data_IF_065135583012
#
_entry.id   IF_065135583012
#
_cell.length_a   1.000
_cell.length_b   1.000
_cell.length_c   1.000
_cell.angle_alpha   90.00
_cell.angle_beta   90.00
_cell.angle_gamma   90.00
#
_symmetry.space_group_name_H-M   'P 1'
#
loop_
_entity.id
_entity.type
_entity.pdbx_description
1 polymer ?
#
# COMPACT_ATOMS: atom_id res chain seq x y z
N UNK A 1 47.63 -5.70 21.91
CA UNK A 1 47.17 -4.60 22.06
C UNK A 1 45.42 -5.01 21.57
N UNK A 2 44.58 -5.54 22.51
CA UNK A 2 43.42 -5.44 22.18
C UNK A 2 42.50 -4.50 22.13
N UNK A 3 41.94 -4.48 20.99
CA UNK A 3 41.12 -3.19 20.93
C UNK A 3 39.40 -3.18 21.42
N UNK A 4 39.45 -2.73 22.37
CA UNK A 4 37.83 -2.92 23.05
C UNK A 4 36.69 -2.28 22.08
N UNK A 5 36.11 -3.43 22.05
CA UNK A 5 35.00 -2.71 20.87
C UNK A 5 33.94 -1.25 21.41
N UNK A 6 34.08 -0.93 20.07
CA UNK A 6 33.39 0.68 20.64
C UNK A 6 31.57 0.29 21.24
N UNK A 7 31.31 1.08 22.52
CA UNK A 7 30.16 0.54 22.84
C UNK A 7 28.57 1.03 22.44
N UNK A 8 28.30 0.31 21.38
CA UNK A 8 27.10 1.16 21.03
C UNK A 8 26.10 1.78 21.67
N UNK A 9 25.38 3.32 21.03
CA UNK A 9 24.93 3.51 21.73
C UNK A 9 23.15 2.30 21.92
N UNK A 10 22.77 2.70 22.99
CA UNK A 10 21.11 1.80 22.88
C UNK A 10 20.48 2.56 21.83
N UNK A 11 20.14 3.62 21.71
CA UNK A 11 19.55 4.32 20.03
C UNK A 11 20.27 3.78 19.18
N UNK A 12 21.38 3.27 18.87
CA UNK A 12 22.11 2.51 17.68
C UNK A 12 21.75 1.37 17.34
N UNK A 13 21.77 0.74 19.02
CA UNK A 13 21.74 -0.87 18.61
C UNK A 13 19.76 -0.93 18.26
N UNK A 14 19.41 0.10 19.40
CA UNK A 14 17.91 -0.09 18.84
C UNK A 14 17.63 -0.42 17.78
N UNK A 15 17.89 1.08 16.88
CA UNK A 15 18.20 1.73 15.81
C UNK A 15 18.18 0.48 14.43
N UNK A 16 19.31 -0.47 14.66
CA UNK A 16 20.06 -1.68 14.12
C UNK A 16 19.16 -2.80 14.30
N UNK A 17 18.52 -2.96 15.22
CA UNK A 17 17.49 -4.18 15.90
C UNK A 17 16.60 -4.45 14.31
N UNK A 18 16.94 -5.45 13.89
CA UNK A 18 16.27 -5.93 12.51
C UNK A 18 16.86 -4.95 10.99
N UNK A 19 17.53 -4.34 11.14
CA UNK A 19 18.21 -4.23 9.61
C UNK A 19 18.88 -5.65 9.49
N UNK A 20 18.57 -6.32 8.28
CA UNK A 20 19.20 -7.23 7.65
C UNK A 20 20.88 -7.09 7.33
N UNK A 21 21.33 -8.04 7.68
CA UNK A 21 22.93 -8.21 7.10
C UNK A 21 22.64 -8.12 6.01
N UNK A 22 23.88 -6.81 5.29
CA UNK A 22 24.17 -6.68 4.23
C UNK A 22 23.23 -7.57 3.13
N UNK A 23 22.82 -7.72 1.53
CA UNK A 23 22.44 -8.30 0.74
C UNK A 23 23.94 -9.05 0.36
N UNK A 24 24.26 -10.39 0.49
CA UNK A 24 25.04 -11.37 0.12
C UNK A 24 25.69 -10.90 -0.73
N UNK A 25 26.73 -10.93 -1.28
CA UNK A 25 26.82 -10.30 -2.72
C UNK A 25 27.23 -12.03 -3.40
N UNK A 26 27.30 -11.90 -4.71
CA UNK A 26 27.08 -12.77 -5.91
C UNK A 26 27.97 -14.12 -5.51
N UNK A 27 28.62 -14.03 -4.34
CA UNK A 27 29.54 -15.33 -4.07
C UNK A 27 30.13 -15.81 -2.69
N UNK A 28 28.99 -15.46 -1.99
CA UNK A 28 28.96 -16.12 -0.73
C UNK A 28 27.87 -17.76 -0.58
N UNK A 29 28.46 -18.55 -0.28
CA UNK A 29 27.74 -19.90 -0.63
C UNK A 29 26.35 -20.12 0.08
N UNK A 30 25.89 -20.86 -0.60
CA UNK A 30 24.41 -20.97 0.25
C UNK A 30 24.66 -21.24 1.49
N UNK A 31 24.29 -20.96 2.66
CA UNK A 31 24.10 -21.44 4.22
C UNK A 31 23.00 -21.37 3.83
N UNK A 32 22.32 -22.09 4.39
CA UNK A 32 20.64 -22.78 4.69
C UNK A 32 20.37 -22.10 6.02
N UNK A 33 19.75 -20.62 5.74
CA UNK A 33 18.81 -19.79 6.45
C UNK A 33 17.43 -20.38 6.28
N UNK A 34 16.77 -21.42 6.69
CA UNK A 34 15.75 -21.59 6.47
C UNK A 34 14.45 -20.27 6.32
N UNK A 35 14.06 -20.38 4.70
CA UNK A 35 13.21 -19.23 4.39
C UNK A 35 11.73 -18.75 5.62
N UNK A 36 12.13 -17.44 6.41
CA UNK A 36 11.17 -17.15 7.02
C UNK A 36 9.72 -17.06 6.30
N UNK A 37 9.36 -17.96 6.12
CA UNK A 37 7.86 -17.97 5.95
C UNK A 37 6.76 -17.45 6.59
N UNK A 38 6.56 -16.20 6.35
CA UNK A 38 5.23 -15.38 7.21
C UNK A 38 4.11 -16.07 6.91
N UNK A 39 2.89 -15.73 7.43
CA UNK A 39 1.51 -16.45 7.65
C UNK A 39 1.54 -15.64 6.47
N UNK A 40 0.64 -16.35 5.32
CA UNK A 40 0.03 -15.02 4.49
C UNK A 40 -1.11 -14.44 4.68
N UNK A 41 -2.01 -14.52 6.05
CA UNK A 41 -3.00 -13.30 6.36
C UNK A 41 -2.06 -12.47 6.58
N UNK A 42 -0.80 -12.20 7.69
CA UNK A 42 -0.18 -11.25 8.05
C UNK A 42 0.05 -10.75 6.59
N UNK A 43 1.15 -11.29 5.37
CA UNK A 43 1.45 -10.40 3.99
C UNK A 43 -0.03 -10.03 3.52
N UNK A 44 -0.33 -10.70 3.54
CA UNK A 44 -2.02 -9.84 2.68
C UNK A 44 -3.22 -8.79 3.30
N UNK A 45 -2.60 -8.88 4.97
CA UNK A 45 -2.99 -7.66 5.35
C UNK A 45 -2.15 -6.33 5.43
N UNK A 46 -0.60 -6.60 5.60
CA UNK A 46 0.17 -5.50 5.29
C UNK A 46 0.33 -4.92 3.95
N UNK A 47 -0.13 -5.65 2.20
CA UNK A 47 0.00 -5.71 1.46
C UNK A 47 -1.18 -4.67 0.88
N UNK A 48 -2.87 -5.68 1.95
CA UNK A 48 -3.71 -5.07 1.63
C UNK A 48 -3.69 -3.39 2.22
N UNK A 49 -3.17 -2.87 3.12
CA UNK A 49 -2.87 -1.31 3.61
C UNK A 49 -3.26 -0.57 2.67
N UNK A 50 -2.09 -1.07 1.52
CA UNK A 50 -1.91 -0.17 0.16
C UNK A 50 -3.10 -0.38 -0.61
N UNK A 51 -3.42 -1.22 -0.76
CA UNK A 51 -4.89 -1.69 -1.52
C UNK A 51 -5.87 -1.05 -1.11
N UNK A 52 -6.34 -1.14 0.21
CA UNK A 52 -7.25 -0.63 1.27
C UNK A 52 -7.87 0.53 0.71
N UNK A 53 -6.51 1.52 0.67
CA UNK A 53 -6.35 3.03 0.85
C UNK A 53 -7.04 3.56 -0.19
N UNK A 54 -6.80 2.85 -1.42
CA UNK A 54 -7.14 3.10 -2.56
C UNK A 54 -8.48 2.89 -2.94
N UNK A 55 -8.98 2.02 -2.34
CA UNK A 55 -10.84 1.51 -2.29
C UNK A 55 -11.27 2.81 -1.42
N UNK A 56 -10.55 3.98 -0.67
CA UNK A 56 -11.06 4.49 0.30
C UNK A 56 -11.50 5.76 -0.47
N UNK A 57 -10.61 6.24 -1.83
CA UNK A 57 -11.22 7.68 -2.24
C UNK A 57 -11.65 7.33 -3.56
N UNK A 58 -11.24 5.66 -4.40
CA UNK A 58 -11.34 5.64 -5.78
C UNK A 58 -12.84 5.50 -5.89
N UNK A 59 -13.70 4.79 -5.07
CA UNK A 59 -14.98 5.14 -5.62
C UNK A 59 -15.62 6.36 -5.72
N UNK A 60 -15.67 7.56 -4.99
CA UNK A 60 -15.58 8.68 -4.92
C UNK A 60 -15.17 9.66 -6.10
N UNK A 61 -14.12 9.09 -6.09
CA UNK A 61 -13.61 10.46 -7.46
C UNK A 61 -14.06 9.17 -8.62
N UNK A 62 -14.36 8.26 -9.12
CA UNK A 62 -15.50 7.54 -9.97
C UNK A 62 -16.73 8.36 -9.72
N UNK A 63 -17.25 8.92 -8.70
CA UNK A 63 -18.94 8.74 -8.79
C UNK A 63 -18.81 10.46 -8.80
N UNK A 64 -17.54 10.81 -8.64
CA UNK A 64 -17.25 12.10 -8.74
C UNK A 64 -17.37 12.76 -10.41
N UNK A 65 -16.41 11.44 -11.18
CA UNK A 65 -16.20 11.90 -12.53
C UNK A 65 -16.62 11.44 -13.59
N UNK A 66 -17.50 10.41 -13.07
CA UNK A 66 -18.46 9.97 -13.93
C UNK A 66 -20.02 9.74 -13.84
N UNK A 67 -20.37 10.07 -12.69
CA UNK A 67 -21.72 10.16 -12.07
C UNK A 67 -22.24 8.95 -12.11
N UNK A 68 -23.78 8.79 -12.73
CA UNK A 68 -24.28 7.43 -12.95
C UNK A 68 -23.32 6.10 -13.82
N UNK A 69 -22.39 6.35 -14.61
CA UNK A 69 -21.67 5.58 -15.11
C UNK A 69 -20.23 4.81 -14.32
N UNK A 70 -20.57 5.69 -12.83
CA UNK A 70 -19.20 5.38 -12.16
C UNK A 70 -19.24 3.86 -12.22
N UNK A 71 -20.45 2.64 -11.70
CA UNK A 71 -20.23 1.71 -11.20
C UNK A 71 -20.03 1.05 -12.81
N UNK A 72 -20.35 1.10 -13.94
CA UNK A 72 -19.58 0.73 -15.52
C UNK A 72 -18.12 1.61 -15.45
N UNK A 73 -17.65 2.26 -15.12
CA UNK A 73 -16.21 2.53 -15.41
C UNK A 73 -15.28 1.76 -13.94
N UNK A 74 -15.91 1.24 -12.93
CA UNK A 74 -15.08 0.61 -12.19
C UNK A 74 -15.00 -1.13 -12.21
N UNK A 75 -16.37 -1.29 -12.98
CA UNK A 75 -16.08 -2.84 -13.54
C UNK A 75 -15.04 -3.08 -14.74
N UNK A 76 -15.30 -2.01 -15.84
CA UNK A 76 -14.09 -2.06 -16.90
C UNK A 76 -12.53 -2.21 -15.78
N UNK A 77 -12.19 -1.72 -15.26
CA UNK A 77 -11.01 -1.71 -14.18
C UNK A 77 -11.18 -2.97 -13.48
N UNK A 78 -12.20 -3.59 -12.68
CA UNK A 78 -11.82 -4.82 -12.25
C UNK A 78 -11.44 -6.01 -13.70
N UNK A 79 -12.00 -5.65 -14.44
CA UNK A 79 -11.96 -6.79 -15.37
C UNK A 79 -10.41 -6.63 -15.94
N UNK A 80 -10.29 -4.99 -16.34
CA UNK A 80 -8.88 -4.84 -16.84
C UNK A 80 -7.89 -5.65 -15.67
N UNK A 81 -7.65 -5.32 -14.49
CA UNK A 81 -7.18 -5.99 -13.35
C UNK A 81 -6.81 -7.50 -13.40
N UNK A 82 -7.91 -8.06 -13.30
CA UNK A 82 -8.18 -9.72 -13.65
C UNK A 82 -7.77 -10.18 -14.92
N UNK A 83 -8.15 -9.93 -16.21
CA UNK A 83 -7.60 -10.16 -17.41
C UNK A 83 -6.52 -9.47 -18.05
N UNK A 84 -5.80 -8.33 -17.45
CA UNK A 84 -4.43 -7.46 -17.41
C UNK A 84 -3.83 -8.25 -16.72
N UNK A 85 -3.68 -7.27 -15.58
CA UNK A 85 -3.11 -7.49 -14.39
C UNK A 85 -2.57 -8.77 -13.66
N UNK A 86 -3.40 -9.40 -13.40
CA UNK A 86 -3.08 -10.79 -12.69
C UNK A 86 -2.76 -11.63 -13.33
N UNK A 87 -2.93 -12.04 -14.60
CA UNK A 87 -2.28 -13.50 -15.97
C UNK A 87 -0.82 -12.12 -15.33
N UNK A 88 -0.29 -11.79 -15.78
CA UNK A 88 1.05 -11.23 -15.47
C UNK A 88 1.59 -11.09 -14.28
N UNK A 89 1.09 -10.36 -13.23
CA UNK A 89 1.81 -10.77 -11.84
C UNK A 89 1.75 -12.08 -11.73
N UNK A 90 0.73 -13.18 -11.88
CA UNK A 90 0.95 -14.95 -11.48
C UNK A 90 2.54 -15.65 -12.44
N UNK A 91 2.40 -14.79 -13.41
CA UNK A 91 3.85 -15.33 -14.51
C UNK A 91 5.05 -14.44 -13.84
N UNK A 92 4.96 -13.60 -13.57
CA UNK A 92 6.22 -12.94 -13.07
C UNK A 92 6.37 -13.52 -11.63
N UNK A 93 5.68 -13.94 -10.63
CA UNK A 93 5.69 -14.42 -9.27
C UNK A 93 6.61 -16.29 -9.99
N UNK A 94 5.87 -16.67 -10.86
CA UNK A 94 5.98 -18.15 -10.98
C UNK A 94 8.14 -18.19 -11.28
N UNK A 95 8.22 -16.84 -12.56
CA UNK A 95 9.56 -16.90 -13.20
C UNK A 95 10.61 -15.86 -11.81
N UNK A 96 9.88 -15.68 -10.45
CA UNK A 96 11.19 -14.92 -9.69
C UNK A 96 10.65 -15.71 -8.11
N UNK A 97 10.85 -16.83 -7.86
CA UNK A 97 10.10 -17.00 -7.11
C UNK A 97 11.19 -17.22 -5.80
N UNK A 98 12.09 -16.90 -5.80
CA UNK A 98 13.11 -15.92 -4.78
C UNK A 98 12.76 -14.40 -4.41
N UNK A 99 12.01 -13.65 -5.13
CA UNK A 99 10.96 -12.39 -4.41
C UNK A 99 12.66 -11.39 -5.09
N UNK A 100 13.45 -11.59 -6.27
CA UNK A 100 13.95 -11.00 -6.82
C UNK A 100 13.20 -9.83 -7.61
N UNK A 101 11.88 -10.04 -8.08
CA UNK A 101 11.10 -8.80 -8.33
C UNK A 101 10.87 -9.35 -9.88
N UNK A 102 10.28 -8.26 -10.48
CA UNK A 102 9.84 -8.04 -12.20
C UNK A 102 11.42 -7.37 -12.38
N UNK A 103 12.32 -6.33 -11.60
CA UNK A 103 13.42 -5.43 -12.06
C UNK A 103 14.59 -6.53 -12.37
N UNK A 104 14.73 -7.70 -11.57
CA UNK A 104 16.04 -8.38 -11.50
C UNK A 104 15.76 -9.28 -12.83
N UNK A 105 14.54 -10.03 -12.84
CA UNK A 105 13.87 -10.38 -14.28
C UNK A 105 14.45 -9.54 -15.89
N UNK A 106 13.92 -8.37 -15.80
CA UNK A 106 14.66 -7.52 -17.28
C UNK A 106 15.70 -7.13 -17.16
N UNK A 107 16.66 -7.16 -15.73
CA UNK A 107 17.98 -6.99 -15.96
C UNK A 107 18.75 -7.98 -16.49
N UNK A 108 18.31 -9.62 -16.72
CA UNK A 108 18.59 -10.74 -17.52
C UNK A 108 18.20 -10.72 -18.58
N UNK A 109 17.45 -10.04 -19.44
CA UNK A 109 17.03 -10.38 -20.30
C UNK A 109 17.88 -8.78 -21.48
N UNK A 110 18.34 -7.67 -20.91
CA UNK A 110 18.39 -6.68 -21.74
C UNK A 110 20.20 -6.44 -22.00
N UNK A 111 21.19 -6.23 -22.49
CA UNK A 111 22.78 -6.18 -22.71
C UNK A 111 23.03 -4.75 -22.41
N UNK A 112 24.20 -5.57 -21.35
CA UNK A 112 24.94 -4.65 -20.40
C UNK A 112 24.90 -3.49 -19.78
N UNK A 113 24.33 -2.19 -20.60
CA UNK A 113 24.55 -0.87 -20.67
C UNK A 113 23.26 -0.65 -20.51
N UNK A 114 22.01 -1.10 -21.03
CA UNK A 114 20.92 -0.90 -21.90
C UNK A 114 19.88 -1.91 -20.25
N UNK A 115 20.58 -2.82 -19.54
CA UNK A 115 19.88 -3.55 -18.79
C UNK A 115 20.25 -2.11 -17.47
N UNK A 116 21.03 -1.87 -17.14
CA UNK A 116 21.74 -0.73 -16.08
C UNK A 116 20.77 0.43 -16.04
N UNK A 117 20.85 0.76 -17.29
CA UNK A 117 19.74 2.30 -17.70
C UNK A 117 18.82 2.54 -17.38
N UNK A 118 17.99 1.15 -17.44
CA UNK A 118 16.49 0.83 -17.35
C UNK A 118 16.16 0.46 -15.97
N UNK A 119 17.53 -0.66 -14.98
CA UNK A 119 17.03 -0.42 -13.27
C UNK A 119 17.03 0.64 -12.92
N UNK A 120 18.15 1.50 -13.37
CA UNK A 120 18.08 2.75 -12.82
C UNK A 120 17.19 3.41 -12.88
N UNK A 121 15.97 3.88 -14.31
CA UNK A 121 14.71 4.35 -14.41
C UNK A 121 13.51 3.62 -14.02
N UNK A 122 13.98 2.27 -13.41
CA UNK A 122 12.66 1.30 -12.99
C UNK A 122 12.37 2.07 -11.59
N UNK A 123 14.54 1.83 -11.04
CA UNK A 123 14.16 2.05 -9.67
C UNK A 123 13.73 3.69 -9.05
N UNK A 124 14.35 4.76 -9.83
CA UNK A 124 13.47 6.46 -9.93
C UNK A 124 12.23 6.36 -10.04
N UNK A 125 10.94 5.26 -10.90
CA UNK A 125 10.23 5.39 -10.96
C UNK A 125 9.38 4.67 -9.52
N UNK A 126 10.33 4.03 -8.61
CA UNK A 126 9.13 2.97 -7.51
C UNK A 126 9.55 4.32 -6.43
N UNK A 127 10.64 4.59 -6.76
CA UNK A 127 11.34 5.78 -5.59
C UNK A 127 10.56 7.13 -5.60
N UNK A 128 9.64 7.29 -6.98
CA UNK A 128 9.11 8.28 -6.86
C UNK A 128 7.16 7.89 -6.83
N UNK A 129 7.22 6.87 -6.83
CA UNK A 129 5.87 6.13 -6.81
C UNK A 129 6.01 5.77 -5.00
N UNK A 130 6.51 5.45 -4.34
CA UNK A 130 6.69 5.37 -2.84
C UNK A 130 6.61 6.83 -2.66
N UNK A 131 6.84 7.85 -2.90
CA UNK A 131 6.96 9.35 -2.62
C UNK A 131 5.75 9.80 -2.31
N UNK A 132 4.90 9.59 -3.40
CA UNK A 132 3.55 9.92 -3.69
C UNK A 132 2.60 9.46 -3.20
N UNK A 133 2.59 7.84 -2.94
CA UNK A 133 2.12 7.11 -2.01
C UNK A 133 1.67 7.15 -1.10
N UNK A 134 3.34 7.47 0.01
CA UNK A 134 2.69 8.17 1.19
C UNK A 134 2.23 9.56 1.80
N UNK A 135 2.56 10.52 0.13
CA UNK A 135 2.01 12.10 0.43
C UNK A 135 0.96 12.06 -0.02
N UNK A 136 0.21 11.72 -0.77
CA UNK A 136 -1.39 11.10 -1.14
C UNK A 136 -1.68 10.36 -0.29
N UNK A 137 -2.04 9.79 0.61
CA UNK A 137 -2.27 8.67 1.57
C UNK A 137 -2.27 9.43 3.09
N UNK A 138 -1.10 10.42 3.05
CA UNK A 138 -1.32 11.11 4.41
C UNK A 138 -2.17 12.64 3.77
N UNK A 139 -2.22 13.42 3.13
CA UNK A 139 -3.11 14.19 2.86
C UNK A 139 -4.53 13.55 2.67
N UNK A 140 -4.86 12.52 2.13
CA UNK A 140 -5.90 11.95 2.20
C UNK A 140 -6.61 12.29 3.28
N UNK A 141 -6.12 11.07 4.17
CA UNK A 141 -6.44 11.31 5.80
C UNK A 141 -6.18 12.32 6.38
N UNK A 142 -5.51 13.47 5.93
CA UNK A 142 -5.66 14.93 6.68
C UNK A 142 -7.04 15.03 6.73
N UNK A 143 -7.34 15.64 4.95
CA UNK A 143 -8.48 16.24 4.68
C UNK A 143 -9.75 15.34 4.94
N UNK A 144 -9.76 13.89 5.48
CA UNK A 144 -10.96 13.31 6.34
C UNK A 144 -10.99 13.62 7.91
N UNK A 145 -9.44 13.96 8.73
CA UNK A 145 -9.75 14.60 9.51
C UNK A 145 -9.90 15.76 9.96
N UNK A 146 -10.16 16.45 9.32
CA UNK A 146 -9.88 18.47 9.29
C UNK A 146 -11.46 18.32 8.90
N UNK A 147 -11.94 17.84 8.07
CA UNK A 147 -13.52 17.32 7.65
C UNK A 147 -14.60 16.97 8.43
N UNK A 148 -13.77 16.24 9.74
CA UNK A 148 -14.24 15.43 10.57
C UNK A 148 -15.16 16.48 11.11
N UNK A 149 -16.96 16.66 11.77
CA UNK A 149 -17.50 17.44 12.78
C UNK A 149 -16.57 17.27 14.09
N UNK A 150 -16.08 16.31 14.07
CA UNK A 150 -15.78 16.03 15.81
C UNK A 150 -14.40 17.11 16.12
N UNK A 151 -13.79 17.42 14.73
CA UNK A 151 -12.03 17.99 15.39
C UNK A 151 -12.26 19.29 14.20
N UNK A 152 -13.28 19.61 13.30
CA UNK A 152 -13.20 20.81 12.62
C UNK A 152 -13.11 22.32 13.14
N UNK A 153 -13.46 22.57 14.48
CA UNK A 153 -12.96 23.50 14.54
C UNK A 153 -11.39 23.74 15.15
N UNK A 154 -10.84 22.94 15.75
CA UNK A 154 -9.43 22.71 16.05
C UNK A 154 -8.79 22.30 15.19
N UNK A 155 -8.91 21.92 13.96
CA UNK A 155 -7.85 21.19 13.23
C UNK A 155 -8.01 22.57 11.76
N UNK A 156 -8.76 23.01 11.58
CA UNK A 156 -9.51 24.19 10.55
C UNK A 156 -8.06 24.77 10.61
N UNK A 157 -7.47 25.09 8.80
CA UNK A 157 -6.92 25.52 8.75
C UNK A 157 -5.00 25.21 8.63
N UNK A 158 -5.16 23.64 9.50
CA UNK A 158 -3.56 23.21 9.96
C UNK A 158 -3.21 21.99 8.68
N UNK A 159 -4.15 21.83 7.57
CA UNK A 159 -3.78 20.48 6.82
C UNK A 159 -2.36 20.21 7.01
N UNK A 160 -1.54 20.98 6.54
CA UNK A 160 0.13 21.10 6.28
C UNK A 160 0.50 20.40 7.33
N UNK A 161 0.30 20.92 8.66
CA UNK A 161 0.82 20.80 10.23
C UNK A 161 0.31 19.31 10.62
N UNK A 162 -0.94 18.83 10.34
CA UNK A 162 -1.77 17.53 10.53
C UNK A 162 -0.94 16.55 9.36
N UNK A 163 -0.75 16.79 8.36
CA UNK A 163 -0.25 15.78 7.46
C UNK A 163 0.96 15.42 8.26
N UNK A 164 2.15 16.41 8.03
CA UNK A 164 3.17 16.19 8.58
C UNK A 164 3.66 15.46 9.65
N UNK A 165 2.35 15.40 10.44
CA UNK A 165 2.40 14.71 11.74
C UNK A 165 2.07 13.83 11.44
N UNK A 166 1.29 13.08 10.43
CA UNK A 166 0.92 11.89 10.46
C UNK A 166 1.77 11.08 9.66
N UNK A 167 2.57 11.79 8.88
CA UNK A 167 3.76 10.93 7.97
C UNK A 167 4.67 10.95 9.18
N UNK A 168 5.27 11.66 10.25
CA UNK A 168 6.04 11.31 10.88
C UNK A 168 6.11 10.55 12.46
N UNK A 169 4.14 10.04 12.14
CA UNK A 169 4.33 9.28 12.99
C UNK A 169 4.20 8.11 12.45
N UNK A 170 3.97 7.68 11.23
CA UNK A 170 4.32 6.56 10.41
C UNK A 170 5.74 6.26 10.27
N UNK A 171 6.27 7.25 10.29
CA UNK A 171 7.63 6.62 10.27
C UNK A 171 8.31 6.19 11.38
N UNK A 172 8.12 6.97 12.33
CA UNK A 172 8.33 6.38 14.18
C UNK A 172 7.59 5.03 14.43
N UNK A 173 6.12 4.61 14.06
CA UNK A 173 6.21 3.11 13.85
C UNK A 173 7.16 2.45 13.46
N UNK A 174 7.59 2.71 12.17
CA UNK A 174 7.97 1.98 11.42
C UNK A 174 9.72 1.46 12.16
N UNK A 175 9.95 3.23 12.92
CA UNK A 175 11.56 2.73 13.32
C UNK A 175 11.52 2.19 14.86
N UNK A 176 9.87 1.91 15.09
CA UNK A 176 10.18 0.74 16.50
C UNK A 176 10.04 -0.56 16.04
N UNK A 177 9.81 -1.13 15.10
CA UNK A 177 10.33 -2.07 14.50
C UNK A 177 8.95 -2.68 13.25
N UNK A 178 9.24 -3.78 12.01
CA UNK A 178 8.59 -3.55 11.57
C UNK A 178 7.40 -4.78 11.80
N UNK A 179 7.47 -5.58 12.92
CA UNK A 179 6.64 -6.77 13.68
C UNK A 179 5.86 -5.88 14.38
N UNK A 180 5.96 -4.64 14.80
CA UNK A 180 5.01 -3.80 15.32
C UNK A 180 4.07 -3.03 14.16
N UNK A 181 4.44 -2.47 13.16
CA UNK A 181 3.62 -2.24 12.60
C UNK A 181 2.94 -3.18 11.79
N UNK A 182 3.10 -4.52 11.50
CA UNK A 182 2.45 -5.41 10.81
C UNK A 182 1.44 -5.69 11.63
N UNK A 183 1.13 -5.36 12.98
CA UNK A 183 0.64 -5.60 14.42
C UNK A 183 -0.57 -5.04 13.80
N UNK A 184 -0.57 -3.54 13.86
CA UNK A 184 -1.03 -2.23 13.52
C UNK A 184 -2.12 -2.32 12.42
N UNK A 185 -1.22 -2.80 11.18
CA UNK A 185 -1.77 -2.59 9.86
C UNK A 185 -3.01 -3.97 9.80
N UNK A 186 -3.24 -5.05 10.55
CA UNK A 186 -3.95 -6.03 10.60
C UNK A 186 -5.22 -5.46 11.28
N UNK A 187 -4.97 -4.93 12.61
CA UNK A 187 -6.16 -4.22 12.98
C UNK A 187 -6.71 -3.35 12.75
N UNK A 188 -6.01 -2.42 11.81
CA UNK A 188 -6.66 -1.23 11.22
C UNK A 188 -7.33 -2.33 9.75
N UNK A 189 -6.78 -3.00 8.95
CA UNK A 189 -7.66 -3.53 7.98
C UNK A 189 -8.84 -4.30 8.58
N UNK A 190 -8.79 -4.91 9.62
CA UNK A 190 -10.13 -5.79 10.04
C UNK A 190 -10.78 -4.67 10.42
N UNK A 191 -10.58 -3.83 11.01
CA UNK A 191 -11.71 -2.35 10.74
C UNK A 191 -12.41 -2.02 9.89
N UNK A 192 -11.43 -1.61 9.44
CA UNK A 192 -11.86 -0.96 8.05
C UNK A 192 -12.37 -1.91 7.30
N UNK A 193 -12.04 -3.04 6.97
CA UNK A 193 -13.32 -4.04 5.99
C UNK A 193 -14.34 -4.47 6.60
N UNK A 194 -14.19 -4.29 8.18
CA UNK A 194 -15.98 -4.61 8.53
C UNK A 194 -16.68 -3.60 8.49
N UNK A 195 -16.40 -1.96 8.37
CA UNK A 195 -17.04 -1.17 8.33
C UNK A 195 -17.51 -0.60 7.10
N UNK A 196 -16.30 -1.32 5.86
CA UNK A 196 -17.20 -0.84 4.39
C UNK A 196 -18.37 -2.18 4.36
N UNK A 197 -17.89 -3.54 5.05
CA UNK A 197 -19.40 -4.50 4.82
C UNK A 197 -20.74 -3.91 5.27
N UNK A 198 -20.48 -3.10 6.41
CA UNK A 198 -21.75 -2.81 7.27
C UNK A 198 -22.39 -1.52 6.20
N UNK A 199 -21.30 -0.86 5.25
CA UNK A 199 -21.90 0.56 4.87
C UNK A 199 -22.62 -0.15 3.47
N UNK A 200 -21.40 -1.39 2.71
CA UNK A 200 -22.09 -1.91 1.44
C UNK A 200 -23.57 -2.50 1.87
N UNK A 201 -23.77 -3.32 2.83
CA UNK A 201 -24.91 -4.05 3.36
C UNK A 201 -26.14 -3.39 3.39
N UNK A 202 -25.94 -2.03 4.46
CA UNK A 202 -26.97 -0.40 4.63
C UNK A 202 -27.26 -0.74 2.70
N UNK A 203 -26.29 -0.15 2.41
CA UNK A 203 -26.19 0.02 0.78
C UNK A 203 -27.17 -0.34 -0.39
N UNK A 204 -27.08 -1.85 -0.46
CA UNK A 204 -27.98 -2.98 -0.59
C UNK A 204 -29.38 -2.80 0.25
N UNK A 205 -29.54 -2.86 1.15
CA UNK A 205 -30.92 -3.37 2.34
C UNK A 205 -31.64 -2.01 1.57
N UNK A 206 -31.26 -0.52 1.53
CA UNK A 206 -31.72 0.40 0.83
C UNK A 206 -32.16 0.59 -0.42
N UNK A 207 -31.34 -0.11 -1.13
CA UNK A 207 -31.68 -0.43 -2.95
C UNK A 207 -32.65 -1.70 -2.99
N UNK A 208 -32.76 -2.47 -2.26
CA UNK A 208 -33.73 -3.54 -2.07
C UNK A 208 -35.35 -2.89 -1.48
N UNK A 209 -35.20 -1.87 -0.62
CA UNK A 209 -36.25 -1.62 -0.19
C UNK A 209 -36.82 -0.10 -0.67
N UNK A 210 -36.21 0.35 -1.66
CA UNK A 210 -36.50 1.13 -2.72
C UNK A 210 -36.26 1.34 -3.87
N UNK A 211 -37.23 0.30 -4.93
CA UNK A 211 -36.84 -0.04 -5.90
C UNK A 211 -36.68 1.60 -7.24
N UNK A 212 -37.33 2.45 -6.80
CA UNK A 212 -37.26 3.79 -7.20
C UNK A 212 -36.12 4.28 -7.33
N UNK A 213 -34.54 3.98 -6.96
CA UNK A 213 -33.39 3.83 -6.52
C UNK A 213 -33.22 3.56 -8.05
N UNK A 214 -32.62 2.39 -8.05
CA UNK A 214 -32.40 1.46 -9.48
C UNK A 214 -33.00 2.12 -11.06
N UNK A 215 -34.35 2.93 -10.68
CA UNK A 215 -35.09 3.28 -11.86
C UNK A 215 -34.48 4.62 -12.23
N UNK A 216 -34.53 5.50 -11.17
CA UNK A 216 -33.68 6.64 -11.52
C UNK A 216 -32.00 6.34 -11.89
N UNK A 217 -31.94 5.57 -11.61
CA UNK A 217 -29.96 5.60 -12.11
C UNK A 217 -30.20 4.84 -13.64
N UNK A 218 -31.19 4.31 -13.83
CA UNK A 218 -31.71 3.70 -15.00
C UNK A 218 -32.09 4.74 -16.52
N UNK A 219 -32.80 6.00 -15.85
CA UNK A 219 -32.93 7.20 -16.37
C UNK A 219 -31.84 8.27 -16.28
N UNK A 220 -30.87 8.20 -15.24
CA UNK A 220 -30.54 8.89 -15.36
C UNK A 220 -28.57 8.44 -16.26
N UNK A 221 -28.75 6.87 -17.20
CA UNK A 221 -28.21 6.34 -18.27
C UNK A 221 -28.53 6.45 -19.50
N UNK A 222 -29.72 7.19 -19.66
CA UNK A 222 -30.60 7.06 -20.87
C UNK A 222 -30.50 8.77 -21.36
#
# INVERSE_FOLDING_TARGET
MSVAPKATSPLKKWLLEGYQKEPEGPYEGEHKKGHHQSSWFKVMCLTGVDYFSTLGYQPGIAALAAGALSPMATLILILLTLFGALPIYRRVAIESPHGEGSIAMLEKLLPWWQGKLFVLALLGFVATDFIITITLSAADATAHLVENPFFSHSLSGQTIIVTLALVALLGAVFLKGFGEAVGIAMVLVFVYLALNAVVVGEGLLRIAHDPTVFHRWKVALT
#
